data_IF_572437902493
#
_entry.id   IF_572437902493
#
_cell.length_a   1.000
_cell.length_b   1.000
_cell.length_c   1.000
_cell.angle_alpha   90.00
_cell.angle_beta   90.00
_cell.angle_gamma   90.00
#
_symmetry.space_group_name_H-M   'P 1'
#
loop_
_entity.id
_entity.type
_entity.pdbx_description
1 polymer ?
#
# COMPACT_ATOMS: atom_id res chain seq x y z
N UNK A 1 -33.46 -14.50 -0.34
CA UNK A 1 -34.29 -14.28 1.13
C UNK A 1 -32.97 -14.62 2.06
N UNK A 2 -32.65 -14.55 3.22
CA UNK A 2 -31.85 -15.00 4.43
C UNK A 2 -32.64 -16.24 4.75
N UNK A 3 -31.38 -17.14 4.90
CA UNK A 3 -31.73 -18.64 5.66
C UNK A 3 -31.69 -18.26 6.91
N UNK A 4 -33.12 -18.67 7.65
CA UNK A 4 -33.37 -18.80 8.89
C UNK A 4 -32.72 -19.70 9.42
N UNK A 5 -31.24 -20.09 10.05
CA UNK A 5 -30.91 -20.92 11.17
C UNK A 5 -31.77 -21.65 12.16
N UNK A 6 -32.19 -22.83 11.95
CA UNK A 6 -32.72 -23.80 13.16
C UNK A 6 -32.05 -24.01 14.03
N UNK A 7 -32.23 -24.01 15.51
CA UNK A 7 -31.24 -24.70 16.18
C UNK A 7 -30.33 -25.96 16.11
N UNK A 8 -31.11 -26.78 15.73
CA UNK A 8 -30.68 -28.51 14.82
C UNK A 8 -29.78 -28.01 13.88
N UNK A 9 -29.71 -27.38 12.95
CA UNK A 9 -28.73 -26.60 12.19
C UNK A 9 -27.66 -26.19 12.91
N UNK A 10 -27.92 -25.59 13.60
CA UNK A 10 -26.78 -24.63 14.61
C UNK A 10 -26.01 -26.23 15.06
N UNK A 11 -26.83 -26.89 15.90
CA UNK A 11 -26.13 -28.54 16.36
C UNK A 11 -25.29 -29.53 15.27
N UNK A 12 -25.96 -29.44 14.12
CA UNK A 12 -25.37 -30.41 13.05
C UNK A 12 -23.81 -29.49 13.11
N UNK A 13 -23.99 -28.31 12.69
CA UNK A 13 -22.68 -27.60 12.55
C UNK A 13 -21.35 -27.46 13.34
N UNK A 14 -21.90 -27.59 15.07
CA UNK A 14 -21.50 -28.03 16.16
C UNK A 14 -20.33 -28.82 15.78
N UNK A 15 -21.47 -30.22 15.78
CA UNK A 15 -20.98 -31.94 15.63
C UNK A 15 -20.14 -31.89 14.20
N UNK A 16 -20.50 -31.41 13.49
CA UNK A 16 -19.50 -32.11 11.88
C UNK A 16 -18.22 -31.23 11.69
N UNK A 17 -18.67 -29.98 12.70
CA UNK A 17 -17.40 -29.17 11.62
C UNK A 17 -15.77 -29.21 11.95
N UNK A 18 -15.73 -29.99 13.30
CA UNK A 18 -14.52 -30.00 13.42
C UNK A 18 -13.59 -31.21 12.90
N UNK A 19 -14.80 -31.96 12.07
CA UNK A 19 -14.02 -33.25 11.16
C UNK A 19 -14.19 -33.31 9.82
N UNK A 20 -14.95 -32.03 9.54
CA UNK A 20 -15.07 -31.33 8.38
C UNK A 20 -14.51 -30.55 7.13
N UNK A 21 -13.89 -30.79 6.30
CA UNK A 21 -13.78 -29.21 5.30
C UNK A 21 -15.20 -28.25 5.51
N UNK A 22 -14.72 -27.09 5.23
CA UNK A 22 -16.26 -26.15 4.97
C UNK A 22 -16.59 -26.22 3.73
N UNK A 23 -16.16 -27.43 2.64
CA UNK A 23 -16.80 -27.70 1.43
C UNK A 23 -17.67 -28.90 2.06
N UNK A 24 -16.89 -30.29 2.51
CA UNK A 24 -17.78 -31.24 2.71
C UNK A 24 -18.72 -30.80 3.97
N UNK A 25 -18.65 -29.95 4.75
CA UNK A 25 -19.63 -29.73 5.70
C UNK A 25 -20.65 -29.40 5.05
N UNK A 26 -20.72 -28.19 4.12
CA UNK A 26 -21.59 -27.33 3.56
C UNK A 26 -22.28 -28.59 2.44
N UNK A 27 -22.26 -29.67 1.68
CA UNK A 27 -22.34 -30.42 1.19
C UNK A 27 -23.17 -31.46 2.27
N UNK A 28 -22.74 -32.20 3.34
CA UNK A 28 -23.31 -32.50 4.78
C UNK A 28 -24.51 -31.96 5.08
N UNK A 29 -24.36 -30.69 5.35
CA UNK A 29 -25.60 -30.00 5.79
C UNK A 29 -26.88 -29.77 4.44
N UNK A 30 -26.68 -29.30 3.32
CA UNK A 30 -27.43 -29.24 2.05
C UNK A 30 -28.06 -30.57 1.82
N UNK A 31 -27.22 -32.05 2.20
CA UNK A 31 -27.79 -33.14 2.02
C UNK A 31 -29.11 -33.53 3.15
N UNK A 32 -28.63 -33.04 4.13
CA UNK A 32 -29.21 -33.90 5.87
C UNK A 32 -30.65 -33.10 5.54
N UNK A 33 -30.73 -31.77 5.71
CA UNK A 33 -31.98 -30.72 5.97
C UNK A 33 -32.29 -30.47 4.65
N UNK A 34 -31.67 -31.19 3.02
CA UNK A 34 -32.31 -30.58 2.36
C UNK A 34 -32.54 -29.21 1.47
N UNK A 35 -31.20 -28.80 1.81
CA UNK A 35 -31.04 -27.37 1.57
C UNK A 35 -29.93 -27.12 0.47
N UNK A 36 -30.82 -25.42 0.00
CA UNK A 36 -29.43 -25.28 -0.77
C UNK A 36 -28.51 -24.02 -0.64
N UNK A 37 -28.15 -24.32 0.11
CA UNK A 37 -27.12 -23.47 1.49
C UNK A 37 -25.87 -22.99 0.39
N UNK A 38 -25.36 -22.30 0.16
CA UNK A 38 -24.09 -21.59 -0.64
C UNK A 38 -22.66 -21.57 0.69
N UNK A 39 -21.89 -21.50 0.04
CA UNK A 39 -20.08 -21.28 0.76
C UNK A 39 -20.60 -19.78 1.49
N UNK A 40 -21.05 -19.17 0.90
CA UNK A 40 -21.10 -17.94 1.69
C UNK A 40 -21.99 -17.52 3.24
N UNK A 41 -23.54 -18.17 2.45
CA UNK A 41 -24.41 -18.30 3.57
C UNK A 41 -23.48 -18.91 4.31
N UNK A 42 -23.29 -20.17 4.52
CA UNK A 42 -22.23 -21.35 5.96
C UNK A 42 -21.27 -20.64 6.29
N UNK A 43 -20.29 -19.60 5.90
CA UNK A 43 -19.16 -18.87 6.42
C UNK A 43 -19.70 -18.21 7.29
N UNK A 44 -20.80 -17.05 6.65
CA UNK A 44 -21.49 -16.12 7.47
C UNK A 44 -22.24 -17.08 8.87
N UNK A 45 -22.85 -18.03 9.09
CA UNK A 45 -23.58 -18.52 10.08
C UNK A 45 -22.47 -18.97 10.75
N UNK A 46 -21.13 -20.15 10.52
CA UNK A 46 -20.60 -20.15 11.43
C UNK A 46 -19.83 -18.97 12.43
N UNK A 47 -19.56 -17.96 11.66
CA UNK A 47 -19.07 -16.81 12.23
C UNK A 47 -19.52 -15.95 13.36
N UNK A 48 -21.39 -15.48 12.77
CA UNK A 48 -22.19 -14.99 13.56
C UNK A 48 -22.50 -15.94 14.79
N UNK A 49 -22.44 -17.13 14.71
CA UNK A 49 -22.77 -18.16 15.59
C UNK A 49 -21.76 -18.74 16.33
N UNK A 50 -20.27 -18.24 16.54
CA UNK A 50 -19.28 -18.70 16.78
C UNK A 50 -19.23 -19.88 17.17
N UNK A 51 -19.07 -20.88 15.91
CA UNK A 51 -19.04 -22.46 15.48
C UNK A 51 -17.64 -22.51 14.91
N UNK A 52 -16.77 -23.01 15.57
CA UNK A 52 -15.49 -23.26 15.20
C UNK A 52 -14.99 -24.89 15.17
N UNK A 53 -14.05 -24.85 14.15
CA UNK A 53 -13.70 -25.93 13.43
C UNK A 53 -12.78 -26.63 15.00
N UNK A 54 -12.18 -25.93 15.70
CA UNK A 54 -11.11 -26.32 16.49
C UNK A 54 -9.84 -26.24 16.10
N UNK A 55 -9.53 -25.98 14.80
CA UNK A 55 -8.39 -26.32 13.96
C UNK A 55 -7.78 -24.49 14.38
N UNK A 56 -6.52 -24.24 14.84
CA UNK A 56 -5.90 -23.13 15.23
C UNK A 56 -4.72 -22.66 14.06
N UNK A 57 -4.64 -23.81 12.95
CA UNK A 57 -3.41 -23.54 12.20
C UNK A 57 -2.46 -23.37 12.53
N UNK A 58 -1.74 -23.67 14.03
CA UNK A 58 -0.72 -23.39 15.00
C UNK A 58 -0.03 -24.84 14.47
N UNK A 59 1.51 -25.12 14.68
CA UNK A 59 1.79 -26.16 14.67
C UNK A 59 2.55 -26.44 15.87
N UNK A 60 2.31 -27.65 16.67
CA UNK A 60 2.31 -28.36 17.57
C UNK A 60 3.54 -28.23 18.23
N UNK A 61 3.44 -27.42 19.84
CA UNK A 61 4.92 -26.86 20.25
C UNK A 61 6.05 -28.22 20.61
N UNK A 62 7.18 -27.75 20.05
CA UNK A 62 8.21 -28.95 19.79
C UNK A 62 8.55 -29.91 18.44
N UNK A 63 6.84 -29.24 17.71
CA UNK A 63 7.55 -29.36 15.80
C UNK A 63 8.80 -29.41 15.11
N UNK A 64 9.60 -30.30 14.94
CA UNK A 64 10.69 -29.45 13.92
C UNK A 64 10.34 -29.55 12.51
N UNK A 65 10.86 -28.35 11.95
CA UNK A 65 10.09 -28.19 10.73
C UNK A 65 10.96 -29.14 9.86
N UNK A 66 10.50 -29.59 8.73
CA UNK A 66 11.14 -30.51 8.00
C UNK A 66 12.35 -30.12 7.08
N UNK A 67 12.62 -28.30 7.09
CA UNK A 67 14.01 -27.89 6.37
C UNK A 67 15.11 -27.59 7.78
N UNK A 68 14.85 -27.85 8.96
CA UNK A 68 15.85 -27.62 9.94
C UNK A 68 16.97 -28.79 10.08
N UNK A 69 18.33 -27.61 9.77
CA UNK A 69 19.81 -28.48 9.43
C UNK A 69 19.55 -28.55 8.50
N UNK A 70 19.02 -27.69 7.16
CA UNK A 70 19.64 -28.22 5.75
C UNK A 70 19.84 -26.97 5.43
N UNK A 71 20.23 -25.89 5.68
CA UNK A 71 20.84 -24.51 5.47
C UNK A 71 22.17 -25.18 4.53
N UNK A 72 22.24 -24.29 3.59
CA UNK A 72 23.54 -24.45 2.42
C UNK A 72 23.43 -25.85 1.39
N UNK A 73 22.22 -26.70 1.97
CA UNK A 73 22.26 -27.58 0.99
C UNK A 73 21.10 -27.28 -0.28
N UNK A 74 21.69 -27.72 -1.55
CA UNK A 74 21.06 -27.31 -2.58
C UNK A 74 19.65 -27.87 -2.74
N UNK A 75 18.85 -26.91 -3.10
CA UNK A 75 17.30 -27.29 -3.43
C UNK A 75 16.66 -27.25 -1.72
N UNK A 76 16.93 -27.54 -1.01
CA UNK A 76 16.10 -27.27 0.78
C UNK A 76 16.73 -26.73 1.67
N UNK A 77 17.68 -25.74 1.59
CA UNK A 77 18.10 -24.82 2.43
C UNK A 77 19.24 -23.85 1.68
N UNK A 78 19.22 -23.28 0.46
CA UNK A 78 19.58 -22.48 0.19
C UNK A 78 21.04 -22.10 0.29
N UNK A 79 21.95 -22.39 -0.79
CA UNK A 79 23.60 -21.71 -0.73
C UNK A 79 24.06 -20.75 -0.90
N UNK A 80 24.87 -20.16 -0.04
CA UNK A 80 25.70 -18.86 -0.40
C UNK A 80 25.65 -18.71 -1.58
N UNK A 81 25.63 -19.40 -2.88
CA UNK A 81 26.23 -18.94 -4.43
C UNK A 81 25.72 -20.01 -5.10
N UNK A 82 24.22 -19.88 -4.93
CA UNK A 82 23.44 -20.43 -6.28
C UNK A 82 23.32 -19.64 -7.35
N UNK A 83 23.71 -18.19 -7.51
CA UNK A 83 23.75 -17.11 -8.27
C UNK A 83 25.12 -17.20 -8.65
N UNK A 84 25.50 -17.38 -10.17
CA UNK A 84 27.00 -16.70 -10.19
C UNK A 84 27.13 -15.41 -10.03
N UNK A 85 28.33 -15.46 -9.33
CA UNK A 85 28.97 -13.64 -9.85
C UNK A 85 29.11 -13.15 -10.78
N UNK A 86 27.51 -12.06 -11.05
CA UNK A 86 27.61 -10.71 -12.05
C UNK A 86 26.55 -11.69 -12.89
N UNK A 87 25.64 -12.33 -11.65
CA UNK A 87 24.17 -12.89 -12.75
C UNK A 87 23.68 -11.57 -12.23
N UNK A 88 22.46 -11.29 -13.26
CA UNK A 88 21.69 -10.00 -12.78
C UNK A 88 20.28 -10.64 -13.44
N UNK A 89 19.11 -9.99 -12.03
CA UNK A 89 18.37 -10.83 -12.31
C UNK A 89 17.50 -10.13 -13.39
N UNK A 90 15.93 -10.92 -13.82
CA UNK A 90 15.43 -10.73 -14.87
C UNK A 90 14.74 -9.39 -14.90
N UNK A 91 14.24 -9.22 -13.67
CA UNK A 91 14.10 -7.82 -13.69
C UNK A 91 14.75 -6.37 -13.67
N UNK A 92 16.21 -6.99 -13.26
CA UNK A 92 17.08 -6.25 -13.70
C UNK A 92 16.73 -5.19 -14.39
N UNK A 93 17.02 -3.53 -14.03
CA UNK A 93 16.62 -2.21 -15.32
C UNK A 93 17.86 -1.56 -14.83
N UNK A 94 19.10 -0.80 -16.19
CA UNK A 94 20.22 0.22 -16.25
C UNK A 94 19.41 1.43 -15.47
N UNK A 95 20.56 2.10 -14.78
CA UNK A 95 20.45 3.25 -13.95
C UNK A 95 20.10 4.39 -14.76
N UNK A 96 19.08 5.57 -14.76
CA UNK A 96 18.72 6.06 -15.74
C UNK A 96 17.07 5.36 -16.56
N UNK A 97 16.76 4.51 -16.19
CA UNK A 97 15.50 3.77 -16.52
C UNK A 97 14.48 4.19 -15.86
N UNK A 98 13.51 4.80 -16.21
CA UNK A 98 12.36 5.70 -15.78
C UNK A 98 11.15 4.55 -15.92
N UNK A 99 10.03 5.13 -15.15
CA UNK A 99 8.65 3.93 -15.18
C UNK A 99 7.34 5.42 -14.16
N UNK A 100 6.36 4.84 -14.31
CA UNK A 100 5.12 5.44 -13.75
C UNK A 100 4.97 5.08 -12.82
N UNK A 101 4.87 4.82 -11.50
CA UNK A 101 4.20 4.69 -10.12
C UNK A 101 2.70 4.43 -10.26
N UNK A 102 2.20 3.78 -9.38
CA UNK A 102 0.51 3.91 -9.45
C UNK A 102 -0.02 5.03 -8.96
N UNK A 103 0.99 6.31 -8.61
CA UNK A 103 0.27 7.46 -8.22
C UNK A 103 0.17 8.23 -9.39
N UNK A 104 1.08 7.75 -10.52
CA UNK A 104 1.31 8.52 -11.71
C UNK A 104 3.16 9.57 -11.73
N UNK A 105 3.23 9.23 -10.79
CA UNK A 105 4.72 9.89 -10.57
C UNK A 105 5.94 9.20 -11.74
N UNK A 106 6.74 10.01 -12.42
CA UNK A 106 7.62 9.21 -12.92
C UNK A 106 8.68 8.90 -12.39
N UNK A 107 9.15 7.95 -12.15
CA UNK A 107 10.21 7.13 -10.81
C UNK A 107 11.72 7.26 -11.67
N UNK A 108 12.70 7.21 -11.99
CA UNK A 108 14.15 7.26 -12.12
C UNK A 108 14.91 6.55 -11.14
N UNK A 109 15.46 5.18 -12.34
CA UNK A 109 16.60 4.88 -11.40
C UNK A 109 17.96 5.45 -11.12
N UNK A 110 18.96 5.69 -9.85
CA UNK A 110 19.76 6.58 -9.73
C UNK A 110 20.76 5.89 -8.82
N UNK A 111 20.69 5.32 -8.79
CA UNK A 111 21.97 4.01 -8.27
C UNK A 111 21.10 2.22 -8.54
N UNK A 112 22.45 1.48 -8.21
CA UNK A 112 22.20 0.32 -8.64
C UNK A 112 22.85 -0.50 -7.33
N UNK A 113 22.98 0.33 -6.29
CA UNK A 113 23.10 0.14 -4.91
C UNK A 113 22.10 0.90 -3.85
N UNK A 114 21.89 0.14 -2.95
CA UNK A 114 21.29 0.45 -1.68
C UNK A 114 19.50 0.33 -1.62
N UNK A 115 18.61 0.68 -0.67
CA UNK A 115 17.38 -0.10 -0.39
C UNK A 115 16.57 0.66 -2.22
N UNK A 116 15.61 0.06 -1.46
CA UNK A 116 14.75 0.45 -3.40
C UNK A 116 14.60 1.87 -3.50
N UNK A 117 14.66 2.67 -2.47
CA UNK A 117 14.22 4.32 -1.99
C UNK A 117 15.85 5.22 -2.44
N UNK A 118 16.87 4.63 -2.17
CA UNK A 118 18.17 5.03 -2.74
C UNK A 118 18.48 4.67 -4.28
N UNK A 119 17.27 3.63 -4.55
CA UNK A 119 17.40 3.22 -6.30
C UNK A 119 16.93 3.91 -6.95
N UNK A 120 15.43 4.18 -6.27
CA UNK A 120 14.35 4.92 -6.91
C UNK A 120 14.24 6.15 -6.29
N UNK A 121 14.10 7.01 -7.38
CA UNK A 121 13.82 8.60 -6.86
C UNK A 121 12.62 8.94 -7.87
N UNK A 122 11.79 10.00 -7.42
CA UNK A 122 11.01 10.26 -8.15
C UNK A 122 12.38 11.73 -9.06
N UNK A 123 11.70 11.41 -10.37
CA UNK A 123 12.42 12.53 -11.57
C UNK A 123 12.27 13.75 -11.25
N UNK A 124 11.11 14.08 -11.20
CA UNK A 124 10.84 15.52 -10.71
C UNK A 124 11.62 16.35 -9.54
N UNK A 125 12.02 15.40 -8.54
CA UNK A 125 12.50 16.25 -7.66
C UNK A 125 14.41 16.16 -7.82
N UNK A 126 14.94 15.20 -8.53
CA UNK A 126 16.14 14.97 -9.32
C UNK A 126 16.16 15.89 -10.41
N UNK A 127 15.41 16.25 -11.40
CA UNK A 127 15.64 17.12 -12.19
C UNK A 127 15.49 18.34 -10.84
N UNK A 128 14.99 19.04 -10.58
CA UNK A 128 14.55 19.73 -10.04
C UNK A 128 15.83 20.23 -8.64
N UNK A 129 16.52 19.10 -8.14
CA UNK A 129 17.55 18.99 -7.28
C UNK A 129 19.04 19.54 -7.63
N UNK A 130 19.04 18.92 -8.89
CA UNK A 130 20.33 19.33 -9.77
C UNK A 130 19.99 20.51 -10.45
N UNK A 131 18.94 21.70 -10.42
CA UNK A 131 19.29 22.95 -10.88
C UNK A 131 19.25 24.12 -9.55
N UNK A 132 18.86 23.51 -8.65
CA UNK A 132 18.29 24.27 -7.31
C UNK A 132 19.10 23.99 -6.04
N UNK A 133 19.29 22.74 -6.52
CA UNK A 133 20.27 22.18 -4.87
C UNK A 133 18.87 21.17 -3.95
N UNK A 134 19.58 21.03 -2.88
CA UNK A 134 18.44 19.93 -1.92
C UNK A 134 17.67 20.50 -1.56
N UNK A 135 16.42 19.62 -1.83
CA UNK A 135 14.38 19.82 -1.26
C UNK A 135 14.75 20.38 -0.10
N UNK A 136 14.29 21.85 0.55
CA UNK A 136 14.86 21.47 2.42
C UNK A 136 13.50 21.05 2.98
N UNK A 137 13.65 20.89 4.25
CA UNK A 137 12.76 19.98 5.18
C UNK A 137 11.60 20.85 5.20
N UNK A 138 10.27 20.31 5.21
CA UNK A 138 9.37 20.85 4.95
C UNK A 138 8.46 21.86 4.16
N UNK A 139 9.49 21.73 2.76
CA UNK A 139 9.06 21.97 1.47
C UNK A 139 8.68 20.82 0.60
N UNK A 140 8.22 20.98 -0.29
CA UNK A 140 7.34 20.02 -0.99
C UNK A 140 7.07 21.13 -3.33
N UNK A 141 7.81 20.38 -3.82
CA UNK A 141 7.04 20.38 -5.00
C UNK A 141 5.91 20.09 -5.95
N UNK A 142 5.52 20.80 -6.39
CA UNK A 142 4.16 21.23 -7.28
C UNK A 142 4.33 20.87 -8.55
N UNK A 143 3.27 20.36 -9.36
CA UNK A 143 3.11 20.61 -10.89
C UNK A 143 2.29 21.93 -11.19
N UNK A 144 2.37 22.85 -11.61
CA UNK A 144 1.61 24.19 -12.02
C UNK A 144 0.46 23.40 -13.02
N UNK A 145 0.57 22.79 -13.76
CA UNK A 145 -0.43 22.30 -14.55
C UNK A 145 -1.12 20.90 -13.55
N UNK A 146 -0.59 20.24 -12.97
CA UNK A 146 -0.88 19.25 -12.17
C UNK A 146 -0.79 17.94 -13.37
N UNK A 147 0.04 18.18 -14.11
CA UNK A 147 0.27 17.08 -15.34
C UNK A 147 1.83 16.59 -14.81
N UNK A 148 1.37 15.60 -13.59
CA UNK A 148 2.53 14.99 -12.85
C UNK A 148 3.95 14.63 -13.96
N UNK A 149 3.49 14.02 -15.54
CA UNK A 149 4.63 13.80 -16.56
C UNK A 149 4.83 14.80 -17.46
N UNK A 150 4.43 16.34 -17.05
CA UNK A 150 5.35 17.32 -17.43
C UNK A 150 6.30 17.75 -16.59
N UNK A 151 7.79 17.37 -16.59
CA UNK A 151 8.78 17.56 -15.38
C UNK A 151 9.64 18.44 -16.59
N UNK A 152 9.46 19.97 -16.57
CA UNK A 152 10.36 21.10 -16.40
C UNK A 152 10.56 21.99 -15.56
N UNK A 153 11.52 22.66 -15.67
CA UNK A 153 11.83 23.51 -14.26
C UNK A 153 10.81 24.68 -14.43
N UNK A 154 10.46 24.95 -15.38
CA UNK A 154 9.61 26.22 -15.51
C UNK A 154 7.95 25.69 -14.53
N UNK A 155 7.16 24.12 -14.59
CA UNK A 155 6.07 23.84 -14.27
C UNK A 155 6.00 23.31 -13.13
N UNK A 156 7.68 23.08 -12.24
CA UNK A 156 7.75 22.69 -10.78
C UNK A 156 7.84 24.03 -9.79
N UNK A 157 6.97 24.07 -9.01
CA UNK A 157 7.31 25.41 -8.19
C UNK A 157 7.57 24.53 -6.67
N UNK A 158 8.57 24.85 -5.99
CA UNK A 158 8.79 24.22 -4.67
C UNK A 158 8.09 25.47 -3.46
N UNK A 159 7.05 24.86 -2.73
CA UNK A 159 6.25 25.51 -1.52
C UNK A 159 6.44 24.94 -0.45
N UNK A 160 6.05 25.31 0.60
CA UNK A 160 6.39 24.96 1.88
C UNK A 160 4.77 23.92 1.75
N UNK A 161 4.73 22.89 3.23
CA UNK A 161 3.63 22.31 3.19
C UNK A 161 2.47 23.19 3.68
N UNK A 162 3.01 23.98 5.14
CA UNK A 162 1.52 25.16 5.15
C UNK A 162 0.61 25.41 4.25
N UNK A 163 1.84 26.13 3.16
CA UNK A 163 0.89 26.34 1.51
C UNK A 163 -0.23 25.72 0.90
N UNK A 164 0.74 24.08 1.09
CA UNK A 164 0.33 22.93 -0.02
C UNK A 164 -1.23 23.19 1.05
N UNK A 165 -1.25 22.98 2.31
CA UNK A 165 -3.00 22.43 3.03
C UNK A 165 -3.88 23.40 2.56
N UNK A 166 -3.28 24.66 2.52
CA UNK A 166 -4.28 26.44 2.48
C UNK A 166 -4.90 26.02 1.08
N UNK A 167 -3.51 25.39 -0.06
CA UNK A 167 -4.30 25.16 -1.52
C UNK A 167 -5.48 24.02 -1.62
N UNK A 168 -4.92 23.36 -0.90
CA UNK A 168 -6.16 22.00 -0.90
C UNK A 168 -6.95 22.71 -0.12
N UNK A 169 -7.21 23.17 0.78
CA UNK A 169 -8.44 23.45 1.56
C UNK A 169 -8.95 24.44 0.92
N UNK A 170 -9.04 25.51 0.27
CA UNK A 170 -9.77 26.09 -0.91
C UNK A 170 -9.65 25.79 -2.34
N UNK A 171 -8.97 25.01 -2.50
CA UNK A 171 -9.38 24.47 -3.70
C UNK A 171 -8.56 25.20 -4.99
N UNK A 172 -7.30 25.57 -4.55
CA UNK A 172 -6.62 26.45 -5.58
C UNK A 172 -5.92 25.84 -6.50
N UNK A 173 -5.91 24.92 -7.09
CA UNK A 173 -4.76 23.92 -8.23
C UNK A 173 -5.86 24.03 -9.36
N UNK A 174 -5.76 24.49 -10.34
CA UNK A 174 -5.75 24.66 -11.97
C UNK A 174 -4.83 24.00 -12.85
N UNK A 175 -5.39 23.67 -13.77
CA UNK A 175 -4.63 23.17 -15.32
C UNK A 175 -3.77 24.34 -15.88
N UNK A 176 -4.17 25.21 -15.81
CA UNK A 176 -3.36 26.37 -15.66
C UNK A 176 -2.68 26.73 -14.82
N UNK A 177 -1.08 26.73 -15.80
CA UNK A 177 -0.32 27.39 -14.86
C UNK A 177 -0.01 28.50 -13.82
N UNK A 178 -0.29 29.49 -14.69
CA UNK A 178 -0.50 31.09 -14.40
C UNK A 178 -1.63 31.20 -12.82
N UNK A 179 -3.26 30.27 -12.93
CA UNK A 179 -3.80 30.34 -11.80
C UNK A 179 -3.61 29.56 -11.03
N UNK A 180 -2.50 28.64 -10.93
CA UNK A 180 -1.63 27.03 -9.78
C UNK A 180 -1.06 28.65 -9.15
N UNK A 181 0.09 28.92 -10.10
CA UNK A 181 0.75 30.14 -9.81
C UNK A 181 0.18 31.24 -8.23
N UNK A 182 -0.33 31.58 -8.81
CA UNK A 182 -1.61 33.04 -8.44
C UNK A 182 -2.38 31.89 -7.35
N UNK A 183 -2.87 30.89 -7.03
CA UNK A 183 -3.23 30.00 -6.14
C UNK A 183 -2.19 29.64 -4.90
N UNK A 184 -1.05 29.66 -5.05
CA UNK A 184 0.16 29.53 -4.32
C UNK A 184 0.21 31.45 -3.59
N UNK A 185 -0.03 32.31 -4.32
CA UNK A 185 0.31 33.44 -3.99
C UNK A 185 -0.73 33.89 -2.85
N UNK A 186 -1.86 33.63 -2.90
CA UNK A 186 -3.01 33.36 -2.27
C UNK A 186 -3.08 32.26 -1.02
N UNK A 187 -2.51 31.10 -1.03
CA UNK A 187 -2.24 30.34 0.22
C UNK A 187 -1.10 30.94 0.71
N UNK A 188 -0.09 32.00 0.18
CA UNK A 188 1.03 32.70 1.30
C UNK A 188 -0.01 33.78 1.99
N UNK A 189 -0.48 34.49 1.13
CA UNK A 189 -1.37 35.55 2.10
C UNK A 189 -2.36 34.91 3.66
N UNK A 190 -3.07 33.65 3.40
CA UNK A 190 -3.64 32.75 4.12
C UNK A 190 -2.56 32.65 5.61
N UNK A 191 -2.10 31.69 4.62
CA UNK A 191 -0.84 31.21 6.11
C UNK A 191 -0.49 32.50 6.90
N UNK A 192 0.24 33.57 6.14
CA UNK A 192 0.56 34.93 6.89
C UNK A 192 -0.20 35.37 8.14
N UNK A 193 -1.88 35.68 7.46
CA UNK A 193 -3.02 36.13 8.36
C UNK A 193 -3.15 35.04 9.38
N UNK A 194 -3.19 33.72 9.21
CA UNK A 194 -3.20 32.48 10.43
C UNK A 194 -2.05 33.20 11.28
N UNK A 195 -1.24 33.26 10.79
CA UNK A 195 0.20 33.14 11.94
C UNK A 195 0.48 34.56 12.83
N UNK A 196 -0.40 35.58 11.80
CA UNK A 196 -0.52 36.76 12.77
C UNK A 196 -2.04 36.58 13.62
N UNK A 197 -2.64 36.04 13.36
CA UNK A 197 -4.06 35.77 14.66
C UNK A 197 -4.01 35.00 15.39
N UNK A 198 -2.64 34.02 15.07
CA UNK A 198 -2.01 33.60 16.56
C UNK A 198 -1.19 34.53 17.39
N UNK A 199 -0.48 34.82 16.52
CA UNK A 199 0.54 36.19 17.43
C UNK A 199 -0.52 37.03 18.94
N UNK A 200 -1.79 37.53 18.03
CA UNK A 200 -2.54 38.43 18.80
C UNK A 200 -3.34 37.97 20.26
N UNK A 201 -3.61 36.44 19.67
CA UNK A 201 -4.30 35.58 20.98
C UNK A 201 -3.28 34.89 22.08
N UNK A 202 -1.65 35.60 21.93
CA UNK A 202 -0.83 34.80 22.70
C UNK A 202 -0.22 36.53 23.53
N UNK A 203 -0.45 37.51 23.33
CA UNK A 203 -0.46 38.35 23.66
C UNK A 203 -1.93 39.20 24.79
#
# INVERSE_FOLDING_TARGET
MRHTWTHEQKEFLRKHYPSNSQRDLLFLLNQEFQLNINMNQLKACLTNHNIKSGRTGQFEKGTTPVNKGTKGLYNVGGNRTSFKKGDTPKNYKPVGTERIDRDGYVLIKVSDSGTWHERWRHKHKVVWEKANGPIPKGHVLIFLDQNKLNISLENLQLITRAQLARMNQNKLFHLDPELTKTGVVIANIYTKMGALNRKEKTK
#
